data_IF_180374645084
#
_entry.id   IF_180374645084
#
_cell.length_a   1.000
_cell.length_b   1.000
_cell.length_c   1.000
_cell.angle_alpha   90.00
_cell.angle_beta   90.00
_cell.angle_gamma   90.00
#
_symmetry.space_group_name_H-M   'P 1'
#
loop_
_entity.id
_entity.type
_entity.pdbx_description
1 polymer ?
#
# COMPACT_ATOMS: atom_id res chain seq x y z
N UNK A 1 -30.98 -10.22 -27.22
CA UNK A 1 -29.89 -11.20 -26.38
C UNK A 1 -28.93 -10.36 -25.26
N UNK A 2 -29.57 -10.55 -24.01
CA UNK A 2 -29.29 -9.44 -22.99
C UNK A 2 -28.19 -10.40 -22.16
N UNK A 3 -26.61 -9.45 -22.52
CA UNK A 3 -25.77 -10.27 -21.76
C UNK A 3 -25.64 -10.64 -20.52
N UNK A 4 -25.45 -12.04 -19.76
CA UNK A 4 -25.67 -11.82 -18.24
C UNK A 4 -24.39 -11.91 -17.93
N UNK A 5 -24.02 -10.30 -17.30
CA UNK A 5 -22.65 -9.93 -16.73
C UNK A 5 -22.66 -11.44 -15.75
N UNK A 6 -21.50 -11.86 -16.13
CA UNK A 6 -20.84 -12.80 -14.64
C UNK A 6 -20.83 -12.23 -13.33
N UNK A 7 -21.32 -13.16 -12.94
CA UNK A 7 -21.56 -12.95 -11.19
C UNK A 7 -20.23 -13.37 -10.54
N UNK A 8 -19.29 -12.99 -11.54
CA UNK A 8 -17.85 -13.41 -10.90
C UNK A 8 -16.74 -12.33 -11.08
N UNK A 9 -17.18 -10.98 -11.14
CA UNK A 9 -16.31 -9.61 -11.35
C UNK A 9 -15.73 -9.77 -9.53
N UNK A 10 -14.23 -9.89 -10.00
CA UNK A 10 -13.71 -9.53 -8.97
C UNK A 10 -13.02 -7.81 -9.07
N UNK A 11 -13.66 -6.76 -8.67
CA UNK A 11 -13.14 -5.61 -8.75
C UNK A 11 -12.17 -5.09 -8.35
N UNK A 12 -11.30 -4.10 -8.94
CA UNK A 12 -10.27 -3.61 -7.85
C UNK A 12 -9.99 -2.17 -8.02
N UNK A 13 -9.97 -1.41 -6.91
CA UNK A 13 -9.88 0.08 -6.94
C UNK A 13 -8.83 0.38 -6.21
N UNK A 14 -8.35 1.46 -6.89
CA UNK A 14 -6.81 2.57 -6.53
C UNK A 14 -7.27 3.80 -6.35
N UNK A 15 -6.49 4.30 -5.44
CA UNK A 15 -6.60 6.24 -5.46
C UNK A 15 -5.02 5.96 -5.08
N UNK A 16 -4.58 7.57 -5.19
CA UNK A 16 -3.31 8.31 -4.94
C UNK A 16 -4.39 9.68 -4.16
N UNK A 17 -3.88 9.87 -3.31
CA UNK A 17 -3.89 11.22 -2.67
C UNK A 17 -3.21 12.44 -3.35
N UNK A 18 -3.20 13.74 -3.65
CA UNK A 18 -2.00 14.82 -4.16
C UNK A 18 -0.54 14.15 -3.72
N UNK A 19 0.08 15.06 -5.00
CA UNK A 19 1.22 14.90 -4.01
C UNK A 19 1.90 16.01 -3.14
N UNK A 20 2.34 15.87 -2.05
CA UNK A 20 2.57 16.87 -0.81
C UNK A 20 4.02 17.21 -0.77
N UNK A 21 4.45 18.58 -0.60
CA UNK A 21 6.16 18.56 -0.27
C UNK A 21 6.07 18.23 1.42
N UNK A 22 7.16 17.01 1.92
CA UNK A 22 7.43 17.38 3.40
C UNK A 22 7.92 18.92 3.57
N UNK A 23 7.18 19.24 4.65
CA UNK A 23 8.11 20.38 5.03
C UNK A 23 8.29 20.08 6.36
N UNK A 24 9.03 21.16 6.94
CA UNK A 24 9.85 21.14 7.96
C UNK A 24 9.13 20.55 9.57
N UNK A 25 8.05 20.98 9.78
CA UNK A 25 6.95 20.81 10.47
C UNK A 25 6.47 18.88 11.01
N UNK A 26 7.14 18.28 9.65
CA UNK A 26 7.48 16.75 9.99
C UNK A 26 8.68 16.40 10.71
N UNK A 27 9.77 17.65 11.17
CA UNK A 27 10.72 16.48 11.05
C UNK A 27 10.71 16.92 13.04
N UNK A 28 9.41 16.52 13.75
CA UNK A 28 9.47 16.56 15.03
C UNK A 28 9.51 15.33 15.70
N UNK A 29 9.35 14.06 14.43
CA UNK A 29 8.92 12.43 15.22
C UNK A 29 10.77 12.54 14.62
N UNK A 30 11.65 12.62 14.27
CA UNK A 30 13.01 11.99 13.39
C UNK A 30 13.64 12.05 14.54
N UNK A 31 14.36 11.04 15.35
CA UNK A 31 14.78 10.43 16.15
C UNK A 31 16.68 10.62 16.04
N UNK A 32 16.81 11.61 16.95
CA UNK A 32 18.23 12.52 16.99
C UNK A 32 19.49 11.35 16.80
N UNK A 33 20.26 11.37 15.56
CA UNK A 33 21.84 10.73 15.15
C UNK A 33 21.71 11.27 14.05
N UNK A 34 23.42 11.23 13.71
CA UNK A 34 23.71 11.88 12.62
C UNK A 34 22.99 11.63 11.18
N UNK A 35 22.68 11.18 10.88
CA UNK A 35 21.28 11.19 9.67
C UNK A 35 19.96 12.54 9.43
N UNK A 36 20.35 13.25 10.62
CA UNK A 36 19.70 14.48 10.58
C UNK A 36 20.08 15.80 9.85
N UNK A 37 21.29 15.85 9.16
CA UNK A 37 22.20 16.61 8.29
C UNK A 37 21.69 16.23 6.51
N UNK A 38 20.88 15.24 6.40
CA UNK A 38 20.80 15.16 5.06
C UNK A 38 18.92 14.89 4.90
N UNK A 39 18.10 14.60 5.84
CA UNK A 39 17.34 14.88 5.62
C UNK A 39 16.56 16.33 6.34
N UNK A 40 17.16 17.07 6.97
CA UNK A 40 16.75 18.38 7.49
C UNK A 40 17.16 19.05 5.62
N UNK A 41 18.46 19.03 4.98
CA UNK A 41 19.10 19.08 3.72
C UNK A 41 17.94 19.49 3.03
N UNK A 42 17.22 18.01 2.68
CA UNK A 42 16.50 17.56 1.41
C UNK A 42 14.88 17.91 1.94
N UNK A 43 15.10 18.59 3.27
CA UNK A 43 13.13 19.21 3.32
C UNK A 43 13.40 20.30 3.16
N UNK A 44 14.43 21.10 3.78
CA UNK A 44 14.60 22.54 3.45
C UNK A 44 15.09 22.77 1.92
N UNK A 45 15.42 21.83 1.26
CA UNK A 45 15.51 21.87 -0.10
C UNK A 45 13.77 21.76 -1.28
N UNK A 46 12.95 21.15 -0.57
CA UNK A 46 11.32 20.92 -0.58
C UNK A 46 11.88 19.64 -1.54
N UNK A 47 12.70 18.71 -1.47
CA UNK A 47 13.17 17.76 -2.41
C UNK A 47 12.31 16.32 -2.11
N UNK A 48 12.14 16.50 -0.90
CA UNK A 48 10.82 14.94 -0.51
C UNK A 48 9.13 15.27 -0.84
N UNK A 49 8.74 14.23 -1.10
CA UNK A 49 7.36 13.97 -1.21
C UNK A 49 6.55 12.64 -0.81
N UNK A 50 5.93 13.33 -0.69
CA UNK A 50 4.55 12.43 -0.25
C UNK A 50 3.65 11.82 -0.72
N UNK A 51 3.44 10.53 -1.27
CA UNK A 51 1.86 10.30 -1.79
C UNK A 51 1.36 9.19 -0.98
N UNK A 52 0.22 9.73 0.11
CA UNK A 52 -0.71 8.48 0.50
C UNK A 52 -1.77 7.89 -0.53
N UNK A 53 -2.02 6.60 -0.20
CA UNK A 53 -2.54 5.68 -1.20
C UNK A 53 -3.23 4.81 -1.06
N UNK A 54 -4.15 4.17 -1.25
CA UNK A 54 -5.11 3.13 -0.96
C UNK A 54 -5.86 2.34 -2.12
N UNK A 55 -5.74 0.71 -1.74
CA UNK A 55 -6.19 -0.13 -2.91
C UNK A 55 -7.58 -1.07 -2.26
N UNK A 56 -8.32 -1.21 -2.53
CA UNK A 56 -9.35 -2.27 -2.33
C UNK A 56 -9.69 -3.14 -3.42
N UNK A 57 -9.94 -4.43 -3.42
CA UNK A 57 -10.74 -5.60 -3.75
C UNK A 57 -11.97 -5.82 -3.34
N UNK A 58 -12.64 -5.49 -4.00
CA UNK A 58 -14.03 -6.51 -3.68
C UNK A 58 -13.92 -8.24 -4.71
N UNK A 59 -15.01 -8.84 -4.03
CA UNK A 59 -14.94 -10.48 -4.66
C UNK A 59 -16.65 -9.99 -3.97
N UNK A 60 -17.51 -10.83 -5.04
CA UNK A 60 -18.70 -10.85 -4.08
C UNK A 60 -18.89 -11.26 -2.81
N UNK A 61 -18.46 -12.27 -2.21
CA UNK A 61 -18.42 -12.03 -0.86
C UNK A 61 -17.72 -11.77 0.26
N UNK A 62 -16.53 -10.47 -0.22
CA UNK A 62 -15.69 -10.01 0.71
C UNK A 62 -15.37 -8.60 0.20
N UNK A 63 -14.59 -7.90 0.94
CA UNK A 63 -13.79 -6.63 1.03
C UNK A 63 -12.79 -6.77 1.46
N UNK A 64 -11.27 -6.41 0.66
CA UNK A 64 -9.93 -6.46 1.77
C UNK A 64 -9.46 -4.82 0.87
N UNK A 65 -8.85 -4.16 1.80
CA UNK A 65 -8.12 -3.14 1.63
C UNK A 65 -7.19 -3.02 2.25
N UNK A 66 -5.99 -2.14 1.85
CA UNK A 66 -4.69 -1.92 2.59
C UNK A 66 -4.28 -0.40 1.45
N UNK A 67 -3.50 -0.01 2.81
CA UNK A 67 -3.68 1.19 2.58
C UNK A 67 -1.79 1.70 2.67
N UNK A 68 -1.64 2.98 2.09
CA UNK A 68 -0.46 3.49 3.24
C UNK A 68 0.32 4.77 2.43
N UNK A 69 1.56 5.43 2.83
CA UNK A 69 2.11 6.08 2.28
C UNK A 69 3.46 5.92 2.17
N UNK A 70 3.88 6.64 0.73
CA UNK A 70 4.74 6.20 -0.12
C UNK A 70 5.56 7.59 0.15
N UNK A 71 7.13 7.87 0.33
CA UNK A 71 7.30 8.91 -0.25
C UNK A 71 8.63 8.42 -1.21
N UNK A 72 9.30 10.11 -1.81
CA UNK A 72 10.17 9.97 -2.69
C UNK A 72 10.68 11.39 -3.03
N UNK A 73 12.11 11.11 -3.39
CA UNK A 73 13.57 12.36 -3.45
C UNK A 73 13.72 12.45 -4.79
N UNK A 74 12.76 11.68 -6.57
CA UNK A 74 13.46 11.83 -7.24
C UNK A 74 14.51 10.66 -7.92
N UNK A 75 16.01 10.47 -7.25
CA UNK A 75 16.32 9.38 -6.80
C UNK A 75 15.57 8.20 -5.97
N UNK A 76 15.41 8.23 -5.20
CA UNK A 76 14.60 7.20 -4.10
C UNK A 76 13.16 7.44 -4.19
N UNK A 77 12.69 6.10 -4.01
CA UNK A 77 11.13 5.90 -3.08
C UNK A 77 11.28 5.02 -2.06
N UNK A 78 10.68 5.46 -1.21
CA UNK A 78 10.53 4.21 0.25
C UNK A 78 9.45 4.73 1.11
N UNK A 79 8.85 3.40 1.35
CA UNK A 79 8.06 3.08 2.30
C UNK A 79 8.36 2.44 4.22
N UNK A 80 7.77 1.71 4.42
CA UNK A 80 7.58 1.79 6.39
C UNK A 80 8.75 1.01 6.71
N UNK A 81 9.40 0.24 5.47
CA UNK A 81 10.50 -0.70 5.75
C UNK A 81 11.89 -0.02 6.66
N UNK A 82 12.04 0.98 5.77
CA UNK A 82 13.78 1.38 5.87
C UNK A 82 12.94 3.10 6.45
N UNK A 83 14.05 3.42 7.15
CA UNK A 83 14.08 5.06 7.41
C UNK A 83 15.30 5.36 6.36
N UNK A 84 14.50 6.21 5.63
CA UNK A 84 15.59 6.82 4.57
C UNK A 84 15.25 8.73 4.57
N UNK A 85 16.66 8.71 5.00
CA UNK A 85 16.16 10.80 5.08
C UNK A 85 15.25 10.69 6.40
N UNK A 86 15.92 9.57 7.32
CA UNK A 86 15.13 10.41 9.27
C UNK A 86 13.54 9.93 8.88
N UNK A 87 12.62 9.68 7.75
CA UNK A 87 11.37 9.45 7.77
C UNK A 87 10.90 7.80 7.27
N UNK A 88 10.14 7.43 7.43
CA UNK A 88 9.65 6.33 7.48
C UNK A 88 8.40 5.86 6.60
N UNK A 89 7.73 5.67 5.55
CA UNK A 89 6.31 5.51 5.23
C UNK A 89 5.55 4.63 6.33
N UNK A 90 4.24 4.08 5.41
CA UNK A 90 3.44 3.66 6.29
C UNK A 90 2.75 2.54 4.78
N UNK A 91 2.49 1.27 5.07
CA UNK A 91 2.09 0.43 5.26
C UNK A 91 0.71 -0.72 5.90
N UNK A 92 -0.32 -0.38 6.08
CA UNK A 92 -1.40 -1.19 6.76
C UNK A 92 -2.05 -2.23 5.52
N UNK A 93 -2.29 -3.89 5.89
CA UNK A 93 -2.84 -4.68 5.63
C UNK A 93 -4.24 -4.84 6.34
N UNK A 94 -5.11 -5.35 5.65
CA UNK A 94 -6.44 -5.55 6.36
C UNK A 94 -7.21 -4.47 7.16
N UNK A 95 -7.20 -3.47 6.37
CA UNK A 95 -7.55 -2.66 7.32
C UNK A 95 -9.13 -2.44 7.80
N UNK A 96 -8.97 -1.36 8.54
CA UNK A 96 -10.48 -1.55 8.99
C UNK A 96 -11.31 -1.01 7.87
N UNK A 97 -12.62 -1.54 7.78
CA UNK A 97 -13.48 -1.36 6.24
C UNK A 97 -13.37 -2.43 5.51
N UNK A 98 -12.67 -3.24 5.77
CA UNK A 98 -12.07 -4.65 4.83
C UNK A 98 -13.30 -5.91 5.36
N UNK A 99 -13.90 -6.84 4.89
CA UNK A 99 -14.82 -7.60 5.35
C UNK A 99 -14.97 -9.08 4.94
N UNK A 100 -15.82 -9.96 5.10
CA UNK A 100 -16.02 -11.20 4.45
C UNK A 100 -17.63 -11.53 4.70
N UNK A 101 -18.34 -12.17 3.94
CA UNK A 101 -19.70 -12.31 3.89
C UNK A 101 -19.47 -14.25 3.97
N UNK A 102 -20.07 -15.03 5.03
CA UNK A 102 -19.96 -16.58 4.39
C UNK A 102 -18.55 -16.95 4.14
N UNK A 103 -17.70 -16.31 4.59
CA UNK A 103 -16.37 -16.14 4.50
C UNK A 103 -15.06 -15.68 5.32
N UNK A 104 -13.99 -16.33 5.57
CA UNK A 104 -13.16 -15.88 6.13
C UNK A 104 -12.04 -15.23 5.29
N UNK A 105 -11.66 -13.84 5.79
CA UNK A 105 -10.48 -13.41 5.24
C UNK A 105 -9.32 -13.03 5.98
N UNK A 106 -8.27 -13.45 5.49
CA UNK A 106 -7.07 -13.60 6.42
C UNK A 106 -5.84 -12.96 5.99
N UNK A 107 -5.64 -12.04 6.34
CA UNK A 107 -4.51 -11.50 5.55
C UNK A 107 -2.91 -12.39 5.99
N UNK A 108 -1.90 -13.08 4.44
CA UNK A 108 -1.03 -14.05 4.87
C UNK A 108 0.36 -13.04 5.10
N UNK A 109 0.53 -12.30 4.13
CA UNK A 109 1.32 -11.06 4.22
C UNK A 109 1.18 -9.94 3.57
N UNK A 110 2.18 -8.65 4.70
CA UNK A 110 2.25 -7.46 4.50
C UNK A 110 3.49 -7.17 4.12
N UNK A 111 3.96 -7.52 2.89
CA UNK A 111 4.98 -7.00 2.54
C UNK A 111 5.74 -5.66 2.13
N UNK A 112 6.72 -5.16 2.41
CA UNK A 112 7.23 -4.20 2.44
C UNK A 112 8.80 -4.16 2.05
N UNK A 113 9.38 -3.31 0.74
CA UNK A 113 10.64 -3.31 0.37
C UNK A 113 11.45 -1.89 0.86
N UNK A 114 12.84 -2.61 1.41
CA UNK A 114 13.74 -1.41 1.16
C UNK A 114 13.71 -0.81 0.11
N UNK A 115 14.43 0.79 0.40
CA UNK A 115 14.16 2.27 -0.94
C UNK A 115 15.36 1.85 -1.63
N UNK A 116 14.59 2.31 -2.93
CA UNK A 116 15.16 1.83 -4.16
C UNK A 116 14.80 3.32 -5.56
N UNK A 117 15.02 2.75 -6.37
CA UNK A 117 14.64 3.43 -7.63
C UNK A 117 12.74 3.26 -8.03
N UNK A 118 12.11 1.71 -7.20
CA UNK A 118 11.07 1.88 -6.95
C UNK A 118 10.70 1.18 -5.40
N UNK A 119 9.33 1.20 -4.69
CA UNK A 119 9.06 0.40 -3.79
C UNK A 119 7.88 -0.10 -3.81
N UNK A 120 7.47 -1.56 -4.13
CA UNK A 120 6.15 -2.09 -3.88
C UNK A 120 5.65 -2.63 -2.54
N UNK A 121 5.02 -2.01 -1.94
CA UNK A 121 4.25 -2.38 -1.19
C UNK A 121 3.14 -3.86 -1.09
N UNK A 122 2.94 -4.72 -0.72
CA UNK A 122 1.94 -5.99 -1.36
C UNK A 122 1.35 -6.30 -0.25
N UNK A 123 -0.18 -6.65 -0.51
CA UNK A 123 -0.37 -7.61 0.55
C UNK A 123 -1.05 -9.06 0.26
N UNK A 124 -1.00 -10.03 0.93
CA UNK A 124 -1.35 -11.00 0.26
C UNK A 124 -1.98 -11.83 1.31
N UNK A 125 -3.25 -12.02 1.05
CA UNK A 125 -4.56 -12.61 1.96
C UNK A 125 -5.05 -13.95 1.32
N UNK A 126 -5.86 -14.43 2.15
CA UNK A 126 -6.07 -15.99 1.93
C UNK A 126 -7.65 -15.55 2.18
N UNK A 127 -8.73 -15.86 1.39
CA UNK A 127 -10.37 -16.03 1.34
C UNK A 127 -10.61 -17.78 1.63
N UNK A 128 -11.30 -18.03 2.40
CA UNK A 128 -11.78 -19.30 3.37
C UNK A 128 -13.57 -19.24 2.53
N UNK A 129 -13.59 -20.48 1.97
CA UNK A 129 -15.18 -20.30 2.64
C UNK A 129 -15.42 -22.32 2.62
N UNK A 130 -16.64 -22.42 3.33
CA UNK A 130 -16.60 -24.09 3.33
C UNK A 130 -18.11 -23.91 2.86
N UNK A 131 -17.97 -25.17 1.83
CA UNK A 131 -19.13 -25.55 0.78
C UNK A 131 -19.23 -27.33 0.74
N UNK A 132 -20.59 -27.64 0.43
CA UNK A 132 -20.79 -29.11 1.21
C UNK A 132 -19.97 -29.76 2.40
N UNK A 133 -19.60 -28.73 3.37
CA UNK A 133 -18.69 -29.70 4.34
C UNK A 133 -17.29 -29.29 3.94
N UNK A 134 -16.49 -29.04 3.20
CA UNK A 134 -15.26 -28.95 2.36
C UNK A 134 -14.93 -27.73 2.12
N UNK A 135 -13.11 -27.69 2.81
CA UNK A 135 -12.94 -25.84 2.93
C UNK A 135 -12.56 -26.08 1.82
N UNK A 136 -12.62 -24.71 0.69
CA UNK A 136 -12.37 -24.19 -0.31
C UNK A 136 -11.94 -22.94 -0.27
N UNK A 137 -10.57 -22.51 -0.38
CA UNK A 137 -9.42 -21.57 -0.46
C UNK A 137 -8.82 -21.35 -1.56
N UNK A 138 -8.92 -19.84 -1.84
CA UNK A 138 -7.88 -19.42 -2.65
C UNK A 138 -6.72 -18.31 -1.76
N UNK A 139 -5.68 -17.67 -2.50
CA UNK A 139 -5.06 -16.89 -2.13
C UNK A 139 -5.03 -15.77 -3.33
N UNK A 140 -5.16 -14.60 -2.77
CA UNK A 140 -5.25 -13.23 -3.42
C UNK A 140 -4.18 -12.44 -2.90
N UNK A 141 -3.60 -11.59 -4.27
CA UNK A 141 -2.70 -10.50 -3.64
C UNK A 141 -2.86 -8.87 -4.46
N UNK A 142 -2.70 -8.04 -3.62
CA UNK A 142 -2.61 -6.50 -3.85
C UNK A 142 -1.09 -5.93 -3.97
N UNK A 143 -1.26 -4.80 -4.78
CA UNK A 143 0.02 -4.23 -4.91
C UNK A 143 0.15 -3.17 -5.35
N UNK A 144 0.92 -2.10 -4.29
CA UNK A 144 0.82 -0.64 -5.13
C UNK A 144 2.36 -0.41 -4.97
N UNK A 145 3.04 0.40 -6.16
CA UNK A 145 3.84 0.44 -6.48
C UNK A 145 4.42 2.14 -6.81
N UNK A 146 5.18 2.36 -5.84
CA UNK A 146 5.63 3.51 -6.27
C UNK A 146 7.34 4.18 -7.07
N UNK A 147 7.33 4.53 -8.11
CA UNK A 147 9.26 5.17 -8.94
C UNK A 147 9.51 6.17 -8.06
N UNK A 148 10.43 6.36 -7.77
CA UNK A 148 11.41 7.48 -7.53
C UNK A 148 10.75 8.84 -7.94
N UNK A 149 10.17 8.59 -9.38
CA UNK A 149 10.32 10.06 -9.78
C UNK A 149 8.62 10.58 -9.76
N UNK A 150 7.63 9.41 -8.53
CA UNK A 150 6.77 10.06 -8.30
C UNK A 150 5.33 9.17 -9.19
N UNK A 151 5.68 8.34 -9.96
CA UNK A 151 4.81 7.36 -10.69
C UNK A 151 4.52 6.57 -9.84
N UNK A 152 3.32 6.25 -9.70
CA UNK A 152 2.22 5.20 -8.83
C UNK A 152 1.64 4.25 -10.06
N UNK A 153 1.41 2.89 -10.00
CA UNK A 153 0.47 1.54 -10.37
C UNK A 153 0.67 0.88 -9.25
N UNK A 154 -0.92 0.21 -9.88
CA UNK A 154 -1.91 -0.39 -8.96
C UNK A 154 -1.41 -2.25 -9.23
N UNK A 155 -1.73 -2.94 -8.82
CA UNK A 155 -1.61 -4.47 -9.61
C UNK A 155 -2.63 -5.44 -8.45
N UNK A 156 -3.70 -5.92 -8.81
CA UNK A 156 -4.35 -7.45 -7.98
C UNK A 156 -4.02 -8.56 -8.95
N UNK A 157 -4.17 -9.77 -8.22
CA UNK A 157 -4.31 -11.07 -8.69
C UNK A 157 -5.25 -12.05 -7.75
#
# INVERSE_FOLDING_TARGET
MTEVASVCSVVTESTSGPTIVVDASELDDVVVDADQTGFARAVKAGTVRSKAWSQTKYGGTYKEIHKGTFYYDGARAWSKEQTYRGKKGSHSCGVAGSWGFGVNVATVACTQPRSGANVVNRETYKVQAVANGSPINWTLAMSMMLKANGTMTSRAS
#
